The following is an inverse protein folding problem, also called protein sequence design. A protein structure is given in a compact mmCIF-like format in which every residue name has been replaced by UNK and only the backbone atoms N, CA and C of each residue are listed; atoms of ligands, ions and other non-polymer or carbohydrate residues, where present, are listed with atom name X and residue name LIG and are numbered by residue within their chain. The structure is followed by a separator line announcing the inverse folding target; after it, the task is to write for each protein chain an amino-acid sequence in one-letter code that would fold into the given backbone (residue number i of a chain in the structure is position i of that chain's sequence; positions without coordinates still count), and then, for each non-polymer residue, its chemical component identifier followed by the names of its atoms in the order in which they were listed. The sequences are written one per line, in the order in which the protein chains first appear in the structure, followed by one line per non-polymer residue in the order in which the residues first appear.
data_IF_518935186467
#
_entry.id   IF_518935186467
#
_cell.length_a   1.000
_cell.length_b   1.000
_cell.length_c   1.000
_cell.angle_alpha   90.00
_cell.angle_beta   90.00
_cell.angle_gamma   90.00
#
_symmetry.space_group_name_H-M   'P 1'
#
loop_
_entity.id
_entity.type
_entity.pdbx_description
1 polymer ?
#
# COMPACT_ATOMS: atom_id res chain seq x y z
N UNK A 1 9.90 -3.70 -14.13
CA UNK A 1 8.98 -3.75 -13.34
C UNK A 1 9.38 -4.36 -12.24
N UNK A 2 8.74 -3.58 -10.76
CA UNK A 2 9.18 -3.96 -9.39
C UNK A 2 8.44 -4.99 -9.05
N UNK A 3 8.43 -6.20 -8.33
CA UNK A 3 7.50 -7.23 -8.01
C UNK A 3 8.30 -7.99 -6.77
N UNK A 4 7.66 -7.94 -5.46
CA UNK A 4 7.63 -9.13 -4.63
C UNK A 4 7.26 -10.68 -4.69
N UNK A 5 7.86 -11.17 -3.51
CA UNK A 5 7.23 -12.69 -3.73
C UNK A 5 6.18 -12.69 -2.99
N UNK A 6 6.21 -11.65 -2.16
CA UNK A 6 5.47 -11.64 -1.22
C UNK A 6 4.66 -10.27 -0.76
N UNK A 7 3.63 -10.38 -0.21
CA UNK A 7 2.53 -8.85 0.43
C UNK A 7 3.71 -7.94 0.89
N UNK A 8 3.85 -6.38 0.14
CA UNK A 8 3.96 -5.25 1.34
C UNK A 8 3.55 -4.94 2.07
N UNK A 9 3.77 -4.62 3.18
CA UNK A 9 2.99 -3.91 4.41
C UNK A 9 3.99 -2.78 4.60
N UNK A 10 3.30 -1.61 4.41
CA UNK A 10 4.19 -0.59 4.34
C UNK A 10 3.44 0.31 5.95
N UNK A 11 4.18 0.33 6.56
CA UNK A 11 3.94 1.34 7.79
C UNK A 11 4.01 2.24 8.22
N UNK A 12 3.28 3.50 8.13
CA UNK A 12 3.30 5.09 8.21
C UNK A 12 3.22 5.32 7.11
N UNK A 13 2.21 5.89 6.51
CA UNK A 13 2.24 6.75 5.17
C UNK A 13 1.96 8.10 4.97
N UNK A 14 2.91 8.65 5.93
CA UNK A 14 3.38 10.17 5.79
C UNK A 14 4.35 10.39 4.36
N UNK A 15 4.86 11.62 4.32
CA UNK A 15 5.68 12.31 3.52
C UNK A 15 6.76 10.89 2.43
N UNK A 16 7.10 10.31 3.57
CA UNK A 16 8.32 9.29 2.96
C UNK A 16 7.74 7.84 2.86
N UNK A 17 7.01 7.59 3.17
CA UNK A 17 6.14 6.09 2.81
C UNK A 17 5.19 6.47 2.05
N UNK A 18 4.61 7.89 1.95
CA UNK A 18 4.14 8.16 0.32
C UNK A 18 5.41 7.85 -0.83
N UNK A 19 5.98 8.86 -0.34
CA UNK A 19 7.13 8.77 -1.92
C UNK A 19 7.94 7.57 -2.05
N UNK A 20 8.20 6.60 -0.68
CA UNK A 20 8.27 5.59 -1.47
C UNK A 20 7.35 4.53 -2.20
N UNK A 21 5.67 4.54 -1.71
CA UNK A 21 4.55 4.21 -2.07
C UNK A 21 4.55 4.69 -3.93
N UNK A 22 4.71 5.68 -4.12
CA UNK A 22 4.11 6.03 -5.41
C UNK A 22 5.40 5.69 -6.20
N UNK A 23 6.69 5.86 -5.88
CA UNK A 23 8.06 5.56 -7.06
C UNK A 23 7.87 3.80 -6.93
N UNK A 24 7.14 3.31 -5.83
CA UNK A 24 7.08 1.70 -6.27
C UNK A 24 6.22 1.36 -7.24
N UNK A 25 5.15 2.14 -7.41
CA UNK A 25 3.76 1.77 -8.20
C UNK A 25 4.02 2.31 -9.00
N UNK A 26 4.91 3.30 -9.84
CA UNK A 26 5.71 3.68 -10.84
C UNK A 26 6.25 2.94 -11.48
N UNK A 27 7.22 2.09 -10.30
CA UNK A 27 8.41 0.95 -11.12
C UNK A 27 7.51 -0.14 -11.30
N UNK A 28 6.22 -0.29 -11.63
CA UNK A 28 5.03 -1.47 -11.65
C UNK A 28 4.85 -2.34 -10.43
N UNK A 29 4.69 -2.11 -9.40
CA UNK A 29 4.34 -2.49 -8.02
C UNK A 29 2.79 -2.76 -8.26
N UNK A 30 2.71 -4.31 -8.29
CA UNK A 30 0.60 -4.79 -8.06
C UNK A 30 0.40 -4.03 -6.75
N UNK A 31 -0.53 -2.75 -7.01
CA UNK A 31 -1.41 -2.70 -6.07
C UNK A 31 -1.93 -3.71 -5.15
N UNK A 32 -2.34 -5.22 -5.89
CA UNK A 32 -2.99 -5.69 -4.94
C UNK A 32 -2.67 -6.46 -4.01
N UNK A 33 -1.25 -6.60 -3.78
CA UNK A 33 -0.12 -6.78 -2.93
C UNK A 33 0.29 -6.30 -1.87
N UNK A 34 0.22 -4.90 -2.05
CA UNK A 34 0.16 -3.54 -1.05
C UNK A 34 -0.92 -3.40 -0.22
N UNK A 35 -0.38 -3.16 1.59
CA UNK A 35 -0.86 -3.22 2.34
C UNK A 35 -0.25 -1.90 3.15
N UNK A 36 -1.27 -0.83 3.82
CA UNK A 36 -0.85 0.78 4.47
C UNK A 36 -1.39 0.34 5.80
N UNK A 37 -0.67 0.72 6.73
CA UNK A 37 -0.83 0.97 8.02
C UNK A 37 -0.98 2.19 8.78
N UNK A 38 -1.36 2.94 8.61
CA UNK A 38 -1.61 4.35 8.88
C UNK A 38 -3.03 5.26 9.54
N UNK A 39 -2.49 5.45 10.94
CA UNK A 39 -4.39 5.73 11.69
C UNK A 39 -4.81 6.94 10.97
N UNK A 40 -3.88 7.90 10.37
CA UNK A 40 -3.72 9.12 10.19
C UNK A 40 -3.18 9.84 9.13
N UNK A 41 -3.32 8.96 7.64
CA UNK A 41 -2.91 8.93 6.24
C UNK A 41 -3.01 10.83 6.07
N UNK A 42 -2.07 11.26 5.11
CA UNK A 42 -2.18 12.35 4.56
C UNK A 42 -3.32 11.82 3.38
N UNK A 43 -4.19 13.32 2.74
CA UNK A 43 -5.16 13.81 2.26
C UNK A 43 -4.78 12.49 0.63
N UNK A 44 -3.59 12.98 -0.17
CA UNK A 44 -2.85 12.71 -1.11
C UNK A 44 -2.35 11.08 -1.02
N UNK A 45 -2.46 10.55 0.01
CA UNK A 45 -2.53 9.54 0.43
C UNK A 45 -3.93 8.16 0.33
N UNK A 46 -4.79 9.16 1.29
CA UNK A 46 -6.25 8.59 0.64
C UNK A 46 -6.54 8.97 -0.63
N UNK A 47 -6.54 9.41 -1.09
CA UNK A 47 -6.87 9.60 -2.43
C UNK A 47 -5.91 8.38 -3.25
N UNK A 48 -4.59 8.03 -3.38
CA UNK A 48 -3.91 7.00 -3.71
C UNK A 48 -4.45 6.01 -4.05
N UNK A 49 -4.95 5.80 -2.84
CA UNK A 49 -5.54 4.12 -2.24
C UNK A 49 -6.93 3.83 -3.05
N UNK A 50 -7.67 5.35 -3.08
CA UNK A 50 -9.26 4.96 -3.67
C UNK A 50 -8.59 4.92 -5.06
N UNK A 51 -7.75 5.90 -5.85
CA UNK A 51 -7.53 5.88 -7.11
C UNK A 51 -6.77 4.45 -7.93
N UNK A 52 -6.18 3.91 -6.88
CA UNK A 52 -5.33 2.44 -7.12
C UNK A 52 -6.03 1.11 -7.22
N UNK A 53 -6.64 1.32 -5.57
CA UNK A 53 -7.96 0.35 -4.97
C UNK A 53 -6.83 -0.57 -3.88
N UNK A 54 -5.66 0.35 -3.17
CA UNK A 54 -4.79 -0.20 -2.51
C UNK A 54 -5.36 -0.22 -1.40
N UNK A 55 -5.05 -1.03 -0.04
CA UNK A 55 -5.53 -1.72 1.08
C UNK A 55 -5.22 -0.77 2.14
N UNK A 56 -5.86 -0.06 2.83
CA UNK A 56 -5.54 0.64 4.05
C UNK A 56 -6.14 0.16 4.97
N UNK A 57 -5.89 0.00 6.20
CA UNK A 57 -5.92 -0.42 7.92
C UNK A 57 -6.58 -1.60 7.72
N UNK A 58 -7.23 -2.39 6.63
CA UNK A 58 -7.48 -3.80 6.77
C UNK A 58 -7.12 -4.44 8.05
N UNK A 59 -8.32 -5.37 9.06
CA UNK A 59 -7.87 -6.16 9.40
C UNK A 59 -7.01 -7.03 9.12
N UNK A 60 -6.23 -7.70 10.49
CA UNK A 60 -5.08 -8.39 10.00
C UNK A 60 -5.47 -10.04 9.73
N UNK A 61 -6.87 -9.97 9.95
CA UNK A 61 -7.70 -11.22 9.03
C UNK A 61 -7.73 -11.33 7.98
N UNK A 62 -7.66 -10.12 7.38
CA UNK A 62 -8.03 -10.02 5.83
C UNK A 62 -6.85 -10.36 5.08
N UNK A 63 -5.90 -9.15 5.81
CA UNK A 63 -4.44 -9.62 5.54
C UNK A 63 -3.78 -10.76 5.11
N UNK A 64 -3.94 -11.88 6.12
CA UNK A 64 -3.66 -13.47 6.20
C UNK A 64 -4.37 -14.03 5.01
N UNK A 65 -5.69 -13.81 4.83
CA UNK A 65 -6.46 -14.45 3.75
C UNK A 65 -6.17 -14.19 2.33
N UNK A 66 -5.32 -13.02 1.98
CA UNK A 66 -4.85 -12.19 0.94
C UNK A 66 -4.07 -12.81 -0.05
N UNK A 67 -4.28 -13.05 -1.57
CA UNK A 67 -3.36 -14.12 -2.26
C UNK A 67 -1.92 -13.54 -2.51
N UNK A 68 -1.00 -14.33 -2.55
CA UNK A 68 0.38 -14.29 -2.24
C UNK A 68 0.93 -13.80 -3.82
#
# INVERSE_FOLDING_TARGET
MLRFDDPLVLVGAGKMGGALLTGWLDQGLEPAGVFLRDPTPPVEIAQLVAEKGLRLNLPLEEMEAAPR
#
